data_IF_007835216886
#
_entry.id   IF_007835216886
#
_cell.length_a   1.000
_cell.length_b   1.000
_cell.length_c   1.000
_cell.angle_alpha   90.00
_cell.angle_beta   90.00
_cell.angle_gamma   90.00
#
_symmetry.space_group_name_H-M   'P 1'
#
loop_
_entity.id
_entity.type
_entity.pdbx_description
1 polymer ?
#
# COMPACT_ATOMS: atom_id res chain seq x y z
N UNK A 1 0.91 3.14 -1.97
CA UNK A 1 2.49 3.01 -2.16
C UNK A 1 2.69 3.58 -2.84
N UNK A 2 2.17 4.35 -4.06
CA UNK A 2 3.06 5.30 -4.64
C UNK A 2 3.06 7.41 -3.75
N UNK A 3 2.30 6.80 -2.72
CA UNK A 3 2.25 8.38 -1.90
C UNK A 3 2.79 8.62 -0.57
N UNK A 4 3.77 7.35 -0.31
CA UNK A 4 4.92 7.02 0.35
C UNK A 4 5.95 7.37 -0.36
N UNK A 5 6.95 7.96 0.34
CA UNK A 5 8.15 8.10 0.55
C UNK A 5 9.27 7.14 0.03
N UNK A 6 9.97 6.57 -1.39
CA UNK A 6 10.69 5.46 -1.04
C UNK A 6 11.63 5.19 0.08
N UNK A 7 12.28 6.75 0.71
CA UNK A 7 13.58 7.03 1.91
C UNK A 7 12.47 6.45 3.12
N UNK A 8 11.37 6.26 3.27
CA UNK A 8 10.96 5.74 4.52
C UNK A 8 11.04 3.71 4.36
N UNK A 9 10.32 3.80 3.43
CA UNK A 9 10.28 1.98 3.06
C UNK A 9 12.14 1.64 2.69
N UNK A 10 13.01 2.32 2.77
CA UNK A 10 14.27 2.26 2.95
C UNK A 10 14.63 2.08 4.20
N UNK A 11 14.50 2.96 4.73
CA UNK A 11 14.98 3.10 5.82
C UNK A 11 14.00 1.53 7.37
N UNK A 12 12.65 1.58 7.04
CA UNK A 12 12.10 0.44 7.85
C UNK A 12 12.92 -0.88 7.03
N UNK A 13 13.44 -1.14 5.59
CA UNK A 13 13.61 -1.78 5.26
C UNK A 13 14.91 -2.58 6.02
N UNK A 14 15.85 -1.26 5.98
CA UNK A 14 17.47 -1.59 6.77
C UNK A 14 17.02 -1.58 8.18
N UNK A 15 16.17 -1.43 8.71
CA UNK A 15 16.13 -1.80 10.27
C UNK A 15 15.73 -3.24 10.90
N UNK A 16 14.85 -4.04 9.93
CA UNK A 16 14.47 -4.92 9.48
C UNK A 16 15.48 -6.25 9.16
N UNK A 17 16.08 -5.80 8.37
CA UNK A 17 17.52 -6.25 7.65
C UNK A 17 18.42 -6.79 8.46
N UNK A 18 18.94 -6.33 10.12
CA UNK A 18 19.37 -6.48 10.97
C UNK A 18 19.34 -7.90 11.30
N UNK A 19 17.85 -8.48 11.52
CA UNK A 19 17.18 -9.76 11.99
C UNK A 19 17.71 -10.65 10.92
N UNK A 20 17.54 -10.31 9.37
CA UNK A 20 17.13 -11.36 8.17
C UNK A 20 18.87 -11.74 7.80
N UNK A 21 19.27 -12.86 8.25
CA UNK A 21 20.19 -13.63 7.78
C UNK A 21 20.38 -13.86 6.33
N UNK A 22 19.49 -13.86 5.41
CA UNK A 22 19.77 -13.64 4.13
C UNK A 22 18.92 -11.92 3.62
N UNK A 23 18.75 -11.85 1.91
CA UNK A 23 18.23 -11.29 1.29
C UNK A 23 16.68 -10.88 1.83
N UNK A 24 16.20 -9.70 1.50
CA UNK A 24 14.88 -9.68 1.12
C UNK A 24 14.21 -8.81 -0.17
N UNK A 25 12.97 -9.42 -0.57
CA UNK A 25 12.27 -8.88 -1.92
C UNK A 25 11.80 -7.20 -1.52
N UNK A 26 12.63 -6.09 -1.57
CA UNK A 26 11.89 -4.91 -1.80
C UNK A 26 11.36 -3.93 -2.91
N UNK A 27 10.42 -4.13 -2.74
CA UNK A 27 9.75 -3.16 -4.07
C UNK A 27 9.78 -1.79 -4.12
N UNK A 28 10.43 -0.85 -4.72
CA UNK A 28 10.53 0.55 -4.63
C UNK A 28 9.45 0.93 -6.10
N UNK A 29 9.08 2.34 -5.47
CA UNK A 29 7.68 2.91 -5.96
C UNK A 29 8.02 4.35 -6.44
N UNK A 30 8.04 5.04 -7.37
CA UNK A 30 8.35 5.95 -7.57
C UNK A 30 7.41 6.70 -9.09
N UNK A 31 6.74 8.02 -8.01
CA UNK A 31 5.44 8.28 -8.98
C UNK A 31 6.21 8.96 -10.55
N UNK A 32 7.56 10.04 -10.19
CA UNK A 32 7.76 10.55 -11.59
C UNK A 32 9.62 9.95 -11.89
N UNK A 33 9.53 8.85 -12.48
CA UNK A 33 10.90 8.65 -13.15
C UNK A 33 12.21 9.69 -13.32
N UNK A 34 13.14 9.92 -12.41
CA UNK A 34 14.21 10.64 -12.77
C UNK A 34 15.00 9.85 -12.66
N UNK A 35 16.42 10.10 -13.80
CA UNK A 35 17.88 9.68 -13.16
C UNK A 35 18.68 10.11 -12.08
N UNK A 36 18.18 11.52 -11.55
CA UNK A 36 18.65 11.98 -10.55
C UNK A 36 17.62 11.55 -8.90
N UNK A 37 16.42 11.15 -9.20
CA UNK A 37 15.67 10.66 -8.00
C UNK A 37 16.41 9.64 -7.89
N UNK A 38 16.51 8.15 -9.10
CA UNK A 38 16.73 7.25 -9.09
C UNK A 38 18.02 6.91 -8.24
N UNK A 39 18.92 7.68 -8.64
CA UNK A 39 20.60 8.07 -8.11
C UNK A 39 20.81 7.53 -6.80
N UNK A 40 19.80 8.86 -5.98
CA UNK A 40 19.61 9.21 -4.65
C UNK A 40 18.92 8.03 -4.01
N UNK A 41 18.34 7.45 -4.45
CA UNK A 41 17.38 6.26 -3.99
C UNK A 41 17.92 5.71 -3.65
N UNK A 42 18.57 4.82 -4.98
CA UNK A 42 19.91 3.60 -4.57
C UNK A 42 21.03 4.04 -3.57
N UNK A 43 21.30 4.85 -4.22
CA UNK A 43 22.50 5.37 -3.01
C UNK A 43 22.26 5.54 -1.60
N UNK A 44 21.23 5.84 -1.16
CA UNK A 44 20.51 5.96 -0.28
C UNK A 44 20.39 4.65 0.78
N UNK A 45 19.87 3.30 -0.56
CA UNK A 45 19.65 2.34 -0.08
C UNK A 45 20.86 1.33 0.03
N UNK A 46 21.81 1.52 -0.43
CA UNK A 46 23.48 1.24 -0.31
C UNK A 46 23.92 1.93 0.80
N UNK A 47 23.76 2.84 1.09
CA UNK A 47 24.03 3.73 2.56
C UNK A 47 23.61 2.93 3.65
N UNK A 48 22.70 2.58 3.58
CA UNK A 48 21.76 1.73 4.49
C UNK A 48 21.97 0.62 5.11
N UNK A 49 22.64 0.19 4.21
CA UNK A 49 22.89 -1.58 4.34
C UNK A 49 22.20 -2.63 3.63
N UNK A 50 20.86 -2.38 2.93
CA UNK A 50 20.22 -3.14 2.14
C UNK A 50 20.63 -3.91 1.54
N UNK A 51 20.48 -5.22 1.48
CA UNK A 51 21.28 -6.61 0.24
C UNK A 51 20.88 -6.48 -1.17
N UNK A 52 19.50 -6.23 -0.96
CA UNK A 52 18.48 -6.56 -2.11
C UNK A 52 17.53 -5.45 -2.18
N UNK A 53 17.59 -5.18 -3.69
CA UNK A 53 16.22 -4.33 -4.08
C UNK A 53 15.53 -5.03 -5.11
N UNK A 54 14.68 -5.50 -5.08
CA UNK A 54 13.62 -6.15 -6.41
C UNK A 54 13.34 -5.47 -7.24
N UNK A 55 11.42 -5.27 -7.79
CA UNK A 55 10.98 -4.13 -8.87
C UNK A 55 11.41 -2.72 -8.63
N UNK A 56 11.14 -1.85 -9.45
CA UNK A 56 11.13 -0.24 -9.35
C UNK A 56 9.99 -0.23 -10.43
N UNK A 57 8.95 0.16 -9.72
CA UNK A 57 7.69 0.74 -9.94
C UNK A 57 7.60 1.69 -10.29
N UNK A 58 7.25 2.25 -11.55
CA UNK A 58 6.45 3.71 -11.73
C UNK A 58 5.19 3.76 -12.70
N UNK A 59 4.81 4.87 -11.65
CA UNK A 59 3.61 5.52 -12.76
C UNK A 59 4.00 6.37 -14.20
N UNK A 60 3.11 5.70 -15.20
CA UNK A 60 3.39 6.50 -16.40
C UNK A 60 3.15 7.81 -16.04
N UNK A 61 3.72 9.12 -17.06
CA UNK A 61 3.01 10.77 -16.78
C UNK A 61 1.38 10.37 -17.40
N UNK A 62 1.02 9.88 -18.17
CA UNK A 62 -0.45 9.45 -18.69
C UNK A 62 -0.98 8.33 -17.77
N UNK A 63 -2.12 8.79 -16.87
CA UNK A 63 -2.76 7.52 -16.13
C UNK A 63 -3.47 7.47 -17.69
N UNK A 64 -4.23 6.09 -17.45
CA UNK A 64 -5.10 5.42 -18.78
C UNK A 64 -6.44 5.60 -17.99
N UNK A 65 -7.67 6.59 -18.51
CA UNK A 65 -8.82 6.33 -17.59
C UNK A 65 -9.68 5.50 -18.16
N UNK A 66 -9.94 4.61 -16.44
CA UNK A 66 -10.56 3.60 -16.55
C UNK A 66 -11.83 3.84 -17.03
N UNK A 67 -11.82 2.73 -18.38
CA UNK A 67 -13.64 2.32 -18.43
C UNK A 67 -14.40 2.43 -17.93
N UNK A 68 -14.51 1.87 -16.16
CA UNK A 68 -15.57 1.86 -15.45
C UNK A 68 -16.15 2.93 -14.72
N UNK A 69 -15.32 4.29 -14.80
CA UNK A 69 -15.62 5.15 -14.55
C UNK A 69 -16.99 6.02 -15.21
N UNK A 70 -18.13 6.47 -14.98
CA UNK A 70 -19.11 6.92 -15.50
C UNK A 70 -18.55 8.13 -16.25
N UNK A 71 -18.28 8.37 -17.37
CA UNK A 71 -17.78 9.66 -17.82
C UNK A 71 -18.74 10.77 -17.61
N UNK A 72 -19.72 10.37 -17.51
CA UNK A 72 -21.14 10.92 -17.66
C UNK A 72 -21.91 11.46 -16.37
N UNK A 73 -21.20 10.82 -15.13
CA UNK A 73 -21.50 11.18 -13.64
C UNK A 73 -20.96 12.36 -13.39
N UNK A 74 -20.03 12.35 -13.56
CA UNK A 74 -18.79 13.45 -12.85
C UNK A 74 -18.83 14.68 -13.65
N UNK A 75 -19.20 14.59 -15.07
CA UNK A 75 -19.15 15.86 -16.40
C UNK A 75 -17.72 16.46 -16.22
N UNK A 76 -16.85 15.62 -16.11
CA UNK A 76 -15.20 15.80 -16.39
C UNK A 76 -15.40 15.41 -17.92
N UNK A 77 -15.85 16.45 -18.61
CA UNK A 77 -14.47 16.84 -20.47
C UNK A 77 -13.54 17.30 -20.02
N UNK A 78 -12.38 16.87 -20.41
CA UNK A 78 -11.29 17.64 -20.72
C UNK A 78 -11.69 18.68 -21.39
N UNK A 79 -10.51 19.74 -21.45
CA UNK A 79 -10.63 21.08 -22.17
C UNK A 79 -10.01 20.59 -23.71
N UNK A 80 -9.34 19.94 -24.03
CA UNK A 80 -8.88 19.69 -24.84
C UNK A 80 -10.38 18.88 -26.23
N UNK A 81 -10.95 17.92 -25.47
CA UNK A 81 -12.26 17.51 -25.99
C UNK A 81 -13.13 18.76 -26.71
N UNK A 82 -13.35 19.04 -27.90
CA UNK A 82 -14.41 20.08 -28.49
C UNK A 82 -15.55 19.43 -28.74
N UNK A 83 -15.46 18.12 -29.55
CA UNK A 83 -16.93 17.28 -29.07
C UNK A 83 -17.99 16.91 -28.22
N UNK A 84 -19.08 16.75 -28.13
CA UNK A 84 -19.28 16.10 -26.95
C UNK A 84 -19.64 14.68 -27.57
N UNK A 85 -19.19 13.93 -26.99
CA UNK A 85 -19.07 12.45 -26.63
C UNK A 85 -20.66 11.50 -27.36
N UNK A 86 -20.69 11.25 -27.97
CA UNK A 86 -21.50 10.21 -29.07
C UNK A 86 -22.92 9.76 -27.65
N UNK A 87 -22.38 9.47 -26.60
CA UNK A 87 -22.48 8.55 -25.16
C UNK A 87 -22.80 9.83 -24.17
N UNK A 88 -23.01 10.68 -24.28
CA UNK A 88 -23.37 11.90 -23.23
C UNK A 88 -24.87 11.77 -22.44
N UNK A 89 -25.51 11.92 -23.84
CA UNK A 89 -27.07 11.02 -23.68
C UNK A 89 -27.90 9.65 -23.69
N UNK A 90 -26.55 8.61 -22.98
CA UNK A 90 -26.51 7.46 -22.52
C UNK A 90 -27.04 8.02 -20.85
N UNK A 91 -27.99 7.53 -20.57
CA UNK A 91 -28.65 6.61 -18.48
C UNK A 91 -28.27 5.63 -18.97
N UNK A 92 -27.47 5.16 -18.29
CA UNK A 92 -26.95 3.96 -17.97
C UNK A 92 -27.30 3.64 -16.56
N UNK A 93 -29.19 3.07 -16.72
CA UNK A 93 -29.28 2.50 -15.47
C UNK A 93 -28.95 1.11 -15.03
N UNK A 94 -27.92 1.67 -13.85
CA UNK A 94 -27.57 -0.03 -13.38
C UNK A 94 -28.71 -0.25 -12.34
N UNK A 95 -29.22 -0.89 -12.56
CA UNK A 95 -30.60 -1.13 -11.33
C UNK A 95 -30.24 -2.90 -11.33
N UNK A 96 -28.94 -2.46 -9.80
CA UNK A 96 -28.84 -3.93 -9.23
C UNK A 96 -27.49 -3.27 -8.41
N UNK A 97 -27.89 -2.56 -7.56
CA UNK A 97 -26.97 -2.28 -5.99
C UNK A 97 -27.33 -3.28 -5.49
N UNK A 98 -26.45 -3.88 -4.78
CA UNK A 98 -26.71 -5.37 -3.92
C UNK A 98 -27.05 -5.35 -2.19
N UNK A 99 -27.41 -3.66 -1.76
CA UNK A 99 -27.23 -3.07 -0.88
C UNK A 99 -28.81 -2.68 -0.29
N UNK A 100 -30.18 -3.06 -0.88
CA UNK A 100 -31.24 -2.73 -0.66
C UNK A 100 -31.87 -3.80 -1.20
N UNK A 101 -31.78 -5.06 -0.86
CA UNK A 101 -32.39 -6.23 -0.26
C UNK A 101 -32.24 -6.91 0.61
N UNK A 102 -33.30 -6.82 1.90
CA UNK A 102 -32.58 -7.07 3.07
C UNK A 102 -32.52 -8.56 2.89
N UNK A 103 -31.21 -8.86 3.28
CA UNK A 103 -31.25 -10.71 3.71
C UNK A 103 -31.19 -11.19 5.12
N UNK A 104 -32.29 -11.58 4.96
CA UNK A 104 -32.64 -11.82 6.51
C UNK A 104 -31.99 -12.67 7.13
N UNK A 105 -31.21 -12.25 8.55
CA UNK A 105 -30.10 -12.57 9.34
C UNK A 105 -30.14 -14.49 9.29
N UNK A 106 -29.14 -15.02 8.64
CA UNK A 106 -29.00 -16.52 9.20
C UNK A 106 -27.93 -16.06 10.46
N UNK A 107 -28.59 -16.70 11.68
CA UNK A 107 -27.52 -16.86 12.95
C UNK A 107 -26.29 -17.23 12.79
N UNK A 108 -25.63 -16.42 13.16
CA UNK A 108 -23.75 -17.10 13.27
C UNK A 108 -23.92 -17.64 14.04
N UNK A 109 -22.56 -18.98 14.30
CA UNK A 109 -22.49 -20.26 14.85
C UNK A 109 -21.62 -19.66 16.35
N UNK A 110 -22.88 -20.03 17.09
CA UNK A 110 -22.26 -19.37 18.37
C UNK A 110 -20.83 -19.70 19.12
N UNK A 111 -20.06 -18.95 19.11
CA UNK A 111 -18.61 -19.23 19.54
C UNK A 111 -18.59 -19.49 21.12
N UNK A 112 -17.77 -20.81 21.70
CA UNK A 112 -17.86 -21.24 22.71
C UNK A 112 -16.85 -20.27 23.43
N UNK A 113 -17.24 -19.33 24.18
CA UNK A 113 -16.30 -18.65 25.31
C UNK A 113 -15.67 -19.13 25.67
N UNK A 114 -14.41 -20.00 25.39
CA UNK A 114 -13.27 -19.86 26.50
C UNK A 114 -11.70 -19.84 25.62
N UNK A 115 -11.48 -18.31 24.38
CA UNK A 115 -10.48 -17.91 24.40
C UNK A 115 -10.07 -17.06 25.94
N UNK A 116 -9.25 -17.73 26.63
CA UNK A 116 -8.44 -17.01 27.71
C UNK A 116 -7.64 -15.68 27.32
N UNK A 117 -9.00 -14.24 27.32
CA UNK A 117 -8.19 -12.93 27.08
C UNK A 117 -7.15 -12.78 28.25
N UNK A 118 -5.69 -13.02 27.77
CA UNK A 118 -4.42 -12.66 28.14
C UNK A 118 -4.43 -11.23 28.10
N UNK A 119 -4.78 -10.74 28.93
CA UNK A 119 -4.52 -9.03 29.09
C UNK A 119 -3.27 -8.46 28.34
N UNK A 120 -3.17 -7.59 27.45
CA UNK A 120 -2.02 -6.99 26.73
C UNK A 120 -0.89 -6.50 27.73
N UNK A 121 -1.00 -6.13 28.96
CA UNK A 121 -0.31 -5.45 29.90
C UNK A 121 0.94 -6.61 30.36
N UNK A 122 0.91 -7.04 29.40
CA UNK A 122 2.66 -8.25 30.12
C UNK A 122 3.74 -7.98 28.84
N UNK A 123 3.57 -6.66 28.01
CA UNK A 123 5.16 -6.50 27.01
C UNK A 123 5.62 -6.40 27.75
N UNK A 124 6.15 -6.57 29.43
CA UNK A 124 7.25 -6.32 30.25
C UNK A 124 7.99 -7.58 30.57
N UNK A 125 7.58 -8.79 29.68
CA UNK A 125 8.11 -10.24 29.93
C UNK A 125 9.19 -10.27 28.81
N UNK A 126 8.48 -9.94 27.87
CA UNK A 126 9.27 -10.24 26.37
C UNK A 126 10.11 -9.36 26.41
N UNK A 127 11.62 -9.40 26.80
CA UNK A 127 13.00 -8.42 26.55
C UNK A 127 12.60 -7.67 25.07
N UNK A 128 11.83 -7.43 24.16
CA UNK A 128 11.83 -7.00 22.49
C UNK A 128 12.95 -5.32 22.80
N UNK A 129 14.19 -5.84 21.88
CA UNK A 129 14.64 -4.10 22.18
C UNK A 129 13.81 -3.11 21.05
N UNK A 130 14.09 -2.01 21.67
CA UNK A 130 13.98 -1.00 20.66
C UNK A 130 14.54 -1.06 19.70
N UNK A 131 14.00 -0.54 18.13
CA UNK A 131 14.18 -0.61 17.42
C UNK A 131 15.15 0.73 17.01
N UNK A 132 15.57 1.46 17.90
CA UNK A 132 15.81 2.69 17.82
C UNK A 132 17.25 2.60 18.54
N UNK A 133 17.35 1.33 19.39
CA UNK A 133 18.74 0.89 20.16
C UNK A 133 19.54 0.56 19.34
N UNK A 134 20.85 0.73 19.20
CA UNK A 134 21.70 0.09 17.88
C UNK A 134 22.86 -1.02 18.50
N UNK A 135 22.53 -0.75 20.01
CA UNK A 135 23.50 -1.48 20.93
C UNK A 135 22.53 -2.83 21.55
N UNK A 136 21.24 -2.76 21.46
CA UNK A 136 20.57 -3.68 22.10
C UNK A 136 20.78 -5.49 21.38
N UNK A 137 21.27 -6.06 22.33
CA UNK A 137 21.23 -7.53 21.65
C UNK A 137 20.05 -8.20 21.94
N UNK A 138 18.94 -8.19 21.30
CA UNK A 138 18.22 -8.95 21.58
C UNK A 138 18.44 -10.63 20.92
N UNK A 139 19.66 -10.83 20.67
CA UNK A 139 19.51 -12.62 19.88
C UNK A 139 21.28 -12.61 20.42
N UNK A 140 21.11 -13.01 21.39
CA UNK A 140 22.38 -14.09 21.97
C UNK A 140 21.24 -15.63 21.56
#
# INVERSE_FOLDING_TARGET
>A
AFELEPRWLIECASRRQKWIDMGQSLNLYMREPSGRKLHDMYFLAWRKGLKTTYYLRTLAATQIEKSTVDINKFGVQPRWVKSKSASSEILVNRTDDPRETGAELVPAPHISAEAKVVPVTDVSQYKACSITDPDCEACQ
#
